data_IF_208058946316
#
_entry.id   IF_208058946316
#
_cell.length_a   1.000
_cell.length_b   1.000
_cell.length_c   1.000
_cell.angle_alpha   90.00
_cell.angle_beta   90.00
_cell.angle_gamma   90.00
#
_symmetry.space_group_name_H-M   'P 1'
#
loop_
_entity.id
_entity.type
_entity.pdbx_description
1 polymer ?
#
# COMPACT_ATOMS: atom_id res chain seq x y z
N UNK A 1 -4.45 2.88 -13.11
CA UNK A 1 -3.56 3.54 -12.94
C UNK A 1 -2.48 4.37 -13.39
N UNK A 2 -1.12 3.36 -12.98
CA UNK A 2 0.10 3.53 -12.59
C UNK A 2 0.93 3.15 -14.14
N UNK A 3 0.30 2.52 -15.02
CA UNK A 3 1.07 2.08 -16.13
C UNK A 3 1.48 2.82 -17.10
N UNK A 4 1.10 3.73 -17.11
CA UNK A 4 1.84 4.89 -17.80
C UNK A 4 2.22 6.11 -16.57
N UNK A 5 1.87 6.11 -15.81
CA UNK A 5 3.24 6.85 -14.87
C UNK A 5 4.41 6.69 -14.80
N UNK A 6 4.96 7.61 -14.71
CA UNK A 6 6.51 7.96 -14.73
C UNK A 6 7.20 8.45 -13.09
N UNK A 7 7.65 8.07 -12.71
CA UNK A 7 9.00 8.46 -11.30
C UNK A 7 8.92 10.28 -11.42
N UNK A 8 8.39 10.47 -10.90
CA UNK A 8 8.98 12.22 -10.36
C UNK A 8 8.81 12.69 -8.62
N UNK A 9 9.91 13.00 -8.54
CA UNK A 9 10.47 13.40 -6.98
C UNK A 9 9.49 14.31 -6.25
N UNK A 10 9.11 15.17 -7.24
CA UNK A 10 8.34 16.27 -6.86
C UNK A 10 6.27 15.76 -6.84
N UNK A 11 5.90 15.02 -7.76
CA UNK A 11 4.35 14.27 -7.70
C UNK A 11 4.41 13.02 -7.34
N UNK A 12 5.69 12.18 -6.76
CA UNK A 12 5.29 10.81 -6.20
C UNK A 12 4.77 11.05 -5.05
N UNK A 13 4.76 12.23 -4.33
CA UNK A 13 4.19 12.01 -2.89
C UNK A 13 2.81 11.90 -3.04
N UNK A 14 2.65 12.71 -3.88
CA UNK A 14 1.02 13.22 -3.64
C UNK A 14 0.11 11.64 -4.84
N UNK A 15 1.42 11.49 -5.21
CA UNK A 15 0.80 10.15 -6.13
C UNK A 15 0.44 8.89 -5.08
N UNK A 16 1.43 8.79 -3.97
CA UNK A 16 1.38 7.90 -3.00
C UNK A 16 -0.03 8.39 -2.03
N UNK A 17 0.07 9.45 -1.50
CA UNK A 17 -1.11 9.69 -0.96
C UNK A 17 -2.31 9.63 -1.59
N UNK A 18 -3.15 9.85 -2.39
CA UNK A 18 -3.84 9.35 -4.08
C UNK A 18 -4.43 8.09 -4.17
N UNK A 19 -3.68 7.18 -4.22
CA UNK A 19 -3.10 5.59 -4.56
C UNK A 19 -3.64 5.06 -2.69
N UNK A 20 -3.24 5.21 -1.61
CA UNK A 20 -3.64 4.98 -0.10
C UNK A 20 -4.99 5.41 0.00
N UNK A 21 -5.32 6.81 -0.82
CA UNK A 21 -6.90 7.12 0.03
C UNK A 21 -7.89 5.71 -0.74
N UNK A 22 -7.69 5.92 -2.12
CA UNK A 22 -8.23 5.09 -3.33
C UNK A 22 -8.48 3.69 -2.69
N UNK A 23 -7.24 3.01 -2.09
CA UNK A 23 -7.27 1.83 -1.32
C UNK A 23 -7.96 1.58 -0.21
N UNK A 24 -7.85 2.98 0.63
CA UNK A 24 -8.46 3.20 1.68
C UNK A 24 -10.14 3.16 1.85
N UNK A 25 -10.10 3.86 0.84
CA UNK A 25 -12.26 3.91 0.03
C UNK A 25 -12.19 2.02 -0.08
N UNK A 26 -12.22 1.84 -1.00
CA UNK A 26 -12.20 0.35 -1.38
C UNK A 26 -12.12 -0.43 -0.48
N UNK A 27 -11.29 -0.80 0.39
CA UNK A 27 -11.18 -1.57 1.48
C UNK A 27 -12.27 -1.11 2.35
N UNK A 28 -12.57 -0.22 2.56
CA UNK A 28 -14.40 0.46 3.59
C UNK A 28 -15.15 0.03 2.97
N UNK A 29 -15.66 0.17 1.64
CA UNK A 29 -16.75 -0.62 0.60
C UNK A 29 -17.21 -1.93 0.79
N UNK A 30 -15.83 -2.77 1.33
CA UNK A 30 -16.22 -4.23 1.47
C UNK A 30 -17.17 -4.47 2.76
N UNK A 31 -17.39 -3.47 3.93
CA UNK A 31 -18.29 -3.64 4.83
C UNK A 31 -17.91 -4.77 5.90
N UNK A 32 -17.12 -5.42 5.98
CA UNK A 32 -16.47 -6.47 6.80
C UNK A 32 -16.76 -5.66 8.38
N UNK A 33 -17.09 -5.91 9.46
CA UNK A 33 -17.73 -5.57 10.64
C UNK A 33 -16.71 -5.50 11.31
N UNK A 34 -16.47 -3.79 12.25
CA UNK A 34 -15.25 -4.00 13.18
C UNK A 34 -14.11 -3.62 12.53
N UNK A 35 -13.53 -3.75 11.78
CA UNK A 35 -12.10 -3.86 11.21
C UNK A 35 -11.95 -1.81 10.87
N UNK A 36 -10.55 -1.55 11.52
CA UNK A 36 -10.11 -0.61 11.55
C UNK A 36 -8.52 -0.83 10.13
N UNK A 37 -8.44 -0.21 9.37
CA UNK A 37 -7.51 -0.40 8.27
C UNK A 37 -5.99 0.71 8.02
N UNK A 38 -5.57 -0.06 7.89
CA UNK A 38 -4.19 1.08 7.86
C UNK A 38 -3.53 0.74 6.56
N UNK A 39 -3.54 1.73 5.73
CA UNK A 39 -2.77 1.37 4.18
C UNK A 39 -1.35 2.40 4.10
N UNK A 40 -0.81 1.56 3.58
CA UNK A 40 0.52 2.11 3.13
C UNK A 40 1.23 1.77 1.63
N UNK A 41 1.52 3.26 1.25
CA UNK A 41 1.81 2.76 -0.15
C UNK A 41 3.38 3.30 -0.29
N UNK A 42 4.07 2.62 -0.89
CA UNK A 42 5.69 3.01 -1.39
C UNK A 42 5.92 3.37 -3.04
N UNK A 43 6.56 4.09 -3.24
CA UNK A 43 6.68 4.48 -4.66
C UNK A 43 8.56 4.48 -4.67
N UNK A 44 8.58 3.77 -5.12
CA UNK A 44 10.63 3.90 -5.37
C UNK A 44 10.89 3.99 -6.84
N UNK A 45 11.69 4.87 -7.00
CA UNK A 45 12.28 5.10 -8.70
C UNK A 45 13.07 3.95 -8.92
N UNK A 46 13.56 3.78 -9.83
CA UNK A 46 13.93 2.33 -10.43
C UNK A 46 15.54 3.01 -11.13
N UNK A 47 16.37 2.66 -9.88
CA UNK A 47 18.25 3.03 -10.36
C UNK A 47 18.82 2.16 -10.00
N UNK A 48 18.69 0.92 -11.00
CA UNK A 48 19.65 -0.25 -10.81
C UNK A 48 19.90 -0.70 -9.33
N UNK A 49 19.21 -0.10 -8.07
CA UNK A 49 19.44 -0.55 -6.91
C UNK A 49 18.64 -1.98 -6.93
N UNK A 50 19.10 -2.57 -5.79
CA UNK A 50 18.48 -4.16 -5.22
C UNK A 50 17.31 -3.27 -4.06
N UNK A 51 16.42 -3.74 -3.77
CA UNK A 51 15.64 -3.22 -2.75
C UNK A 51 14.97 -4.27 -1.85
N UNK A 52 15.06 -4.64 -0.50
CA UNK A 52 14.25 -5.13 0.32
C UNK A 52 13.11 -4.81 1.40
N UNK A 53 11.83 -5.18 1.25
CA UNK A 53 10.89 -4.41 2.16
C UNK A 53 10.61 -5.58 3.10
N UNK A 54 9.99 -5.55 4.20
CA UNK A 54 9.76 -6.29 5.07
C UNK A 54 8.57 -5.46 6.23
N UNK A 55 8.13 -5.92 6.91
CA UNK A 55 7.24 -5.68 8.03
C UNK A 55 7.23 -6.84 9.14
N UNK A 56 6.32 -6.29 10.54
CA UNK A 56 6.68 -7.26 11.54
C UNK A 56 5.43 -6.33 12.67
N UNK A 57 4.54 -7.13 12.81
CA UNK A 57 3.53 -6.97 13.46
C UNK A 57 3.17 -7.57 15.05
N UNK A 58 2.70 -6.73 16.13
CA UNK A 58 2.24 -7.53 17.36
C UNK A 58 0.51 -7.24 17.22
N UNK A 59 0.19 -8.39 17.39
CA UNK A 59 -1.61 -8.37 16.86
C UNK A 59 -2.00 -9.49 16.92
N UNK A 60 -3.40 -9.91 17.26
CA UNK A 60 -4.24 -10.89 17.29
C UNK A 60 -4.25 -11.82 16.29
N UNK A 61 -3.57 -12.69 16.14
CA UNK A 61 -3.35 -14.05 14.75
C UNK A 61 -4.45 -14.39 14.22
N UNK A 62 -5.48 -14.26 15.24
CA UNK A 62 -7.18 -14.82 14.78
C UNK A 62 -7.52 -13.81 13.85
N UNK A 63 -7.99 -12.79 13.86
CA UNK A 63 -8.29 -11.71 13.69
C UNK A 63 -7.84 -10.50 12.57
N UNK A 64 -6.48 -10.39 12.98
CA UNK A 64 -5.94 -9.31 12.43
C UNK A 64 -4.85 -9.74 11.55
N UNK A 65 -5.13 -9.24 10.33
CA UNK A 65 -3.95 -10.04 8.83
C UNK A 65 -3.91 -8.45 8.19
N UNK A 66 -3.06 -8.59 6.78
CA UNK A 66 -2.70 -8.29 6.08
C UNK A 66 -2.82 -8.72 4.88
N UNK A 67 -2.33 -7.81 3.82
CA UNK A 67 -2.27 -8.32 2.15
C UNK A 67 -1.39 -7.27 2.24
N UNK A 68 -0.43 -7.69 0.98
CA UNK A 68 0.23 -6.71 -0.10
C UNK A 68 0.20 -6.62 -1.98
N UNK A 69 0.62 -5.91 -2.69
CA UNK A 69 0.29 -5.70 -3.89
C UNK A 69 1.50 -5.24 -3.78
N UNK A 70 1.88 -5.91 -5.45
CA UNK A 70 3.04 -5.03 -6.11
C UNK A 70 2.76 -4.81 -7.40
N UNK A 71 2.99 -3.35 -7.93
CA UNK A 71 2.94 -2.76 -9.11
C UNK A 71 4.49 -2.46 -9.81
N UNK A 72 4.95 -3.27 -10.88
CA UNK A 72 5.77 -2.71 -11.34
C UNK A 72 5.55 -2.00 -12.84
N UNK A 73 6.48 -0.73 -12.99
CA UNK A 73 6.43 0.08 -14.24
C UNK A 73 7.70 0.66 -15.10
N UNK A 74 8.38 0.94 -15.92
CA UNK A 74 9.22 1.51 -16.64
C UNK A 74 9.81 2.14 -15.77
N UNK A 75 9.29 2.95 -14.68
CA UNK A 75 10.54 4.06 -14.13
C UNK A 75 10.69 3.62 -12.55
N UNK A 76 9.53 2.98 -11.96
CA UNK A 76 9.64 2.90 -10.54
C UNK A 76 8.47 1.47 -10.13
N UNK A 77 8.81 1.01 -8.58
CA UNK A 77 7.64 0.20 -8.21
C UNK A 77 7.33 0.78 -7.22
N UNK A 78 5.97 0.06 -7.12
CA UNK A 78 4.69 0.71 -6.15
C UNK A 78 4.66 -0.88 -5.01
N UNK A 79 4.26 -0.58 -3.82
CA UNK A 79 4.10 -1.74 -3.30
C UNK A 79 2.76 -1.11 -2.53
N UNK A 80 1.76 -1.80 -2.17
CA UNK A 80 1.06 -1.41 -1.66
C UNK A 80 0.34 -2.61 -0.59
N UNK A 81 0.21 -1.78 1.18
CA UNK A 81 0.51 -3.14 1.97
C UNK A 81 -0.74 -2.42 2.84
N UNK A 82 -1.75 -3.45 3.21
CA UNK A 82 -2.98 -3.10 3.89
C UNK A 82 -2.72 -4.18 5.02
N UNK A 83 -3.17 -3.18 6.38
CA UNK A 83 -3.35 -4.29 7.44
C UNK A 83 -4.82 -4.14 8.10
N UNK A 84 -5.55 -5.01 8.09
CA UNK A 84 -6.88 -5.11 8.77
C UNK A 84 -6.49 -5.27 10.45
N UNK A 85 -7.28 -4.45 11.12
CA UNK A 85 -7.10 -4.60 12.65
C UNK A 85 -8.75 -5.08 13.35
N UNK A 86 -9.01 -6.09 13.91
CA UNK A 86 -10.37 -6.01 14.12
C UNK A 86 -10.59 -5.29 15.55
N UNK A 87 -11.68 -4.25 15.60
CA UNK A 87 -11.64 -3.35 16.70
C UNK A 87 -12.52 -4.39 17.81
N UNK A 88 -11.87 -4.72 19.07
CA UNK A 88 -12.83 -4.83 20.26
C UNK A 88 -13.41 -4.06 21.01
#
# INVERSE_FOLDING_TARGET
>A
KLQQAKYDGVSSPSLCASISEEILKAVKELDFDRYKYVVSVLIVEKAGQAMNVASRWVWDAQRDTWVSAKCETETFIALALIMACYYD
#
